data_IF_890674887393
#
_entry.id   IF_890674887393
#
_cell.length_a   1.000
_cell.length_b   1.000
_cell.length_c   1.000
_cell.angle_alpha   90.00
_cell.angle_beta   90.00
_cell.angle_gamma   90.00
#
_symmetry.space_group_name_H-M   'P 1'
#
loop_
_entity.id
_entity.type
_entity.pdbx_description
1 polymer ?
#
# COMPACT_ATOMS: atom_id res chain seq x y z
N UNK A 1 28.68 20.23 33.74
CA UNK A 1 28.79 18.80 33.88
C UNK A 1 27.95 18.01 32.43
N UNK A 2 28.92 17.06 31.61
CA UNK A 2 28.04 16.38 30.70
C UNK A 2 27.17 15.16 31.18
N UNK A 3 25.86 15.15 31.35
CA UNK A 3 25.33 13.79 31.26
C UNK A 3 25.27 13.28 30.64
N UNK A 4 26.32 12.76 30.05
CA UNK A 4 26.51 11.51 29.01
C UNK A 4 27.48 10.96 29.39
N UNK A 5 27.89 9.70 30.03
CA UNK A 5 28.53 8.52 30.46
C UNK A 5 28.62 7.98 29.07
N UNK A 6 28.97 7.98 28.05
CA UNK A 6 29.59 7.46 27.11
C UNK A 6 30.17 5.94 26.97
N UNK A 7 31.52 5.81 28.25
CA UNK A 7 31.99 4.67 28.43
C UNK A 7 30.67 3.53 29.05
N UNK A 8 30.13 4.20 30.01
CA UNK A 8 29.30 3.42 30.87
C UNK A 8 28.16 3.18 30.05
N UNK A 9 27.97 3.41 28.55
CA UNK A 9 26.76 3.02 28.26
C UNK A 9 27.27 2.03 26.94
N UNK A 10 28.76 1.62 26.87
CA UNK A 10 29.51 0.67 26.16
C UNK A 10 29.66 -0.63 26.74
N UNK A 11 29.71 -0.46 28.15
CA UNK A 11 29.86 -1.71 28.86
C UNK A 11 28.64 -2.00 29.07
N UNK A 12 27.41 -1.41 29.28
CA UNK A 12 26.37 -2.00 29.62
C UNK A 12 25.83 -2.72 27.82
N UNK A 13 26.35 -2.48 26.83
CA UNK A 13 25.81 -2.98 25.28
C UNK A 13 26.98 -4.07 25.02
N UNK A 14 28.10 -4.50 25.61
CA UNK A 14 29.02 -5.88 25.92
C UNK A 14 28.53 -6.45 26.58
N UNK A 15 27.85 -6.16 28.01
CA UNK A 15 27.33 -6.90 28.90
C UNK A 15 26.21 -7.93 27.91
N UNK A 16 25.54 -7.31 27.41
CA UNK A 16 24.07 -7.39 26.65
C UNK A 16 24.05 -8.20 25.85
N UNK A 17 25.34 -8.34 24.90
CA UNK A 17 26.06 -8.87 24.02
C UNK A 17 26.56 -10.42 24.56
N UNK A 18 27.65 -10.56 25.68
CA UNK A 18 28.23 -11.62 26.39
C UNK A 18 26.88 -12.25 26.75
N UNK A 19 25.48 -11.65 27.35
CA UNK A 19 25.07 -12.21 28.49
C UNK A 19 23.69 -13.48 27.78
N UNK A 20 23.69 -13.64 26.61
CA UNK A 20 22.14 -14.56 25.98
C UNK A 20 22.69 -14.20 24.29
N UNK A 21 23.51 -15.75 24.47
CA UNK A 21 23.78 -16.41 23.67
C UNK A 21 22.94 -18.28 23.82
N UNK A 22 21.49 -17.75 24.45
CA UNK A 22 20.38 -18.55 24.43
C UNK A 22 19.91 -18.30 23.23
N UNK A 23 20.41 -19.33 22.12
CA UNK A 23 19.87 -19.55 21.21
C UNK A 23 18.70 -19.64 21.23
N UNK A 24 17.34 -18.99 21.58
CA UNK A 24 15.85 -19.49 21.38
C UNK A 24 15.95 -19.95 20.10
N UNK A 25 16.23 -21.17 19.16
CA UNK A 25 15.90 -21.08 18.00
C UNK A 25 14.33 -21.25 17.84
N UNK A 26 14.28 -19.93 17.26
CA UNK A 26 12.55 -19.69 16.45
C UNK A 26 13.04 -20.41 15.56
N UNK A 27 12.46 -21.90 15.12
CA UNK A 27 12.37 -22.28 14.09
C UNK A 27 12.15 -21.27 12.81
N UNK A 28 13.33 -21.84 11.84
CA UNK A 28 13.13 -20.66 10.74
C UNK A 28 11.57 -21.12 10.32
N UNK A 29 11.26 -19.78 10.17
CA UNK A 29 9.79 -20.42 8.97
C UNK A 29 9.96 -21.11 7.95
N UNK A 30 9.14 -22.15 7.91
CA UNK A 30 9.48 -22.89 6.40
C UNK A 30 9.13 -22.33 5.64
N UNK A 31 8.50 -21.22 5.61
CA UNK A 31 7.74 -20.06 4.76
C UNK A 31 8.83 -19.06 4.07
N UNK A 32 9.87 -19.67 4.00
CA UNK A 32 11.39 -18.95 2.99
C UNK A 32 10.88 -18.72 1.64
N UNK A 33 10.45 -17.18 2.01
CA UNK A 33 10.08 -16.66 0.74
C UNK A 33 8.85 -16.98 0.06
N UNK A 34 8.70 -18.11 -0.76
CA UNK A 34 7.93 -18.09 -1.62
C UNK A 34 6.26 -18.19 -1.07
N UNK A 35 6.01 -16.76 -1.99
CA UNK A 35 4.72 -16.54 -1.96
C UNK A 35 3.75 -17.56 -2.10
N UNK A 36 2.88 -17.36 -0.61
CA UNK A 36 1.50 -18.22 -0.86
C UNK A 36 0.82 -18.23 -1.68
N UNK A 37 0.62 -17.25 -2.42
CA UNK A 37 -0.15 -17.01 -3.74
C UNK A 37 0.73 -16.75 -5.30
N UNK A 38 0.26 -17.94 -5.90
CA UNK A 38 0.99 -17.93 -7.06
C UNK A 38 0.54 -16.75 -7.79
N UNK A 39 1.89 -16.37 -8.66
CA UNK A 39 1.88 -14.97 -9.60
C UNK A 39 0.75 -14.80 -10.63
N UNK A 40 0.21 -16.20 -10.88
CA UNK A 40 -1.14 -16.08 -12.06
C UNK A 40 -2.26 -15.63 -11.42
N UNK A 41 -2.57 -16.30 -10.07
CA UNK A 41 -3.29 -15.73 -9.32
C UNK A 41 -3.86 -14.24 -8.76
N UNK A 42 -2.50 -13.69 -8.45
CA UNK A 42 -2.36 -12.15 -8.36
C UNK A 42 -2.65 -11.24 -9.74
N UNK A 43 -2.33 -11.86 -11.01
CA UNK A 43 -2.48 -11.04 -12.56
C UNK A 43 -3.84 -11.23 -11.99
N UNK A 44 -4.59 -11.75 -12.03
CA UNK A 44 -6.04 -12.30 -12.20
C UNK A 44 -6.50 -11.55 -11.34
N UNK A 45 -6.14 -11.24 -9.69
CA UNK A 45 -6.77 -10.77 -8.88
C UNK A 45 -6.75 -9.09 -9.44
N UNK A 46 -5.31 -8.63 -9.67
CA UNK A 46 -5.38 -7.35 -10.49
C UNK A 46 -6.46 -7.17 -11.40
N UNK A 47 -6.27 -7.66 -12.31
CA UNK A 47 -6.90 -7.66 -12.97
C UNK A 47 -8.21 -7.20 -12.89
N UNK A 48 -9.15 -8.14 -12.54
CA UNK A 48 -10.69 -8.42 -11.65
C UNK A 48 -10.93 -6.95 -10.91
N UNK A 49 -9.63 -6.48 -10.29
CA UNK A 49 -9.80 -5.73 -8.92
C UNK A 49 -9.57 -4.58 -9.83
N UNK A 50 -9.32 -4.01 -10.94
CA UNK A 50 -8.02 -3.22 -11.51
C UNK A 50 -9.05 -2.14 -11.73
N UNK A 51 -10.47 -2.04 -11.84
CA UNK A 51 -11.79 -1.54 -12.31
C UNK A 51 -11.69 0.34 -11.70
N UNK A 52 -12.48 1.30 -12.46
CA UNK A 52 -12.28 2.82 -11.44
C UNK A 52 -13.29 2.31 -10.23
N UNK A 53 -14.49 1.64 -10.54
CA UNK A 53 -15.33 1.42 -9.21
C UNK A 53 -15.27 0.25 -8.87
N UNK A 54 -15.69 0.25 -7.24
CA UNK A 54 -15.49 -0.77 -6.14
C UNK A 54 -16.76 -1.66 -6.63
N UNK A 55 -15.84 -3.01 -7.09
CA UNK A 55 -17.30 -4.19 -7.22
C UNK A 55 -17.53 -4.73 -5.95
N UNK A 56 -18.60 -5.18 -5.78
CA UNK A 56 -19.38 -5.51 -4.33
C UNK A 56 -18.33 -6.98 -4.50
N UNK A 57 -17.89 -6.97 -3.09
CA UNK A 57 -17.00 -8.41 -2.90
C UNK A 57 -17.48 -9.58 -3.17
N UNK A 58 -18.26 -9.75 -3.34
CA UNK A 58 -19.02 -10.93 -3.44
C UNK A 58 -19.02 -11.04 -5.12
N UNK A 59 -19.18 -10.36 -5.57
CA UNK A 59 -18.50 -9.87 -7.33
C UNK A 59 -17.52 -10.58 -7.55
N UNK A 60 -16.34 -9.61 -6.84
CA UNK A 60 -15.18 -9.79 -6.91
C UNK A 60 -14.63 -10.88 -6.87
N UNK A 61 -15.20 -11.77 -5.64
CA UNK A 61 -14.21 -13.14 -5.35
C UNK A 61 -14.90 -14.44 -6.02
N UNK A 62 -16.18 -13.76 -6.83
CA UNK A 62 -17.03 -14.76 -7.09
C UNK A 62 -15.99 -15.18 -8.97
N UNK A 63 -15.91 -13.67 -9.34
CA UNK A 63 -15.38 -13.63 -10.87
C UNK A 63 -13.67 -13.90 -10.58
N UNK A 64 -12.76 -13.63 -9.69
CA UNK A 64 -11.87 -14.04 -9.65
C UNK A 64 -11.76 -15.83 -9.61
N UNK A 65 -12.62 -16.72 -8.56
CA UNK A 65 -12.77 -18.08 -8.62
C UNK A 65 -12.62 -18.79 -9.62
N UNK A 66 -14.27 -18.08 -11.16
CA UNK A 66 -14.05 -18.35 -11.91
C UNK A 66 -13.04 -18.24 -12.95
N UNK A 67 -12.19 -17.63 -13.10
CA UNK A 67 -11.04 -16.92 -13.49
C UNK A 67 -9.97 -17.88 -13.16
N UNK A 68 -9.43 -17.94 -12.20
CA UNK A 68 -8.18 -18.83 -11.33
C UNK A 68 -8.94 -20.09 -11.81
N UNK A 69 -10.08 -20.74 -12.11
CA UNK A 69 -10.38 -22.22 -12.57
C UNK A 69 -10.42 -22.14 -13.60
N UNK A 70 -10.33 -21.20 -14.79
CA UNK A 70 -10.11 -21.34 -16.17
C UNK A 70 -8.82 -21.50 -16.99
N UNK A 71 -8.08 -20.51 -15.76
CA UNK A 71 -6.42 -20.65 -16.07
C UNK A 71 -5.91 -21.51 -14.98
N UNK A 72 -6.79 -22.44 -14.75
CA UNK A 72 -5.95 -23.70 -14.15
C UNK A 72 -5.10 -23.51 -12.93
N UNK A 73 -5.22 -21.78 -12.41
CA UNK A 73 -4.91 -22.16 -11.17
C UNK A 73 -6.06 -21.73 -9.79
N UNK A 74 -5.38 -21.69 -8.52
CA UNK A 74 -6.00 -21.99 -7.10
C UNK A 74 -6.51 -20.86 -7.04
N UNK A 75 -7.64 -20.30 -6.46
CA UNK A 75 -8.83 -19.89 -6.37
C UNK A 75 -7.90 -18.84 -4.61
N UNK A 76 -7.71 -17.78 -4.34
CA UNK A 76 -7.21 -17.67 -3.14
C UNK A 76 -8.66 -17.21 -2.13
N UNK A 77 -8.26 -17.47 -1.12
CA UNK A 77 -9.55 -17.59 -0.18
C UNK A 77 -9.85 -16.45 0.47
N UNK A 78 -11.05 -15.89 0.75
CA UNK A 78 -11.21 -14.64 1.24
C UNK A 78 -10.46 -13.49 1.63
N UNK A 79 -10.13 -14.13 3.06
CA UNK A 79 -9.00 -13.45 3.85
C UNK A 79 -7.84 -13.34 3.11
N UNK A 80 -7.13 -14.27 2.61
CA UNK A 80 -6.19 -13.89 1.26
C UNK A 80 -6.48 -12.19 0.16
N UNK A 81 -7.54 -12.09 -0.21
CA UNK A 81 -7.91 -11.28 -1.37
C UNK A 81 -7.75 -9.80 0.04
N UNK A 82 -8.63 -9.88 0.98
CA UNK A 82 -8.21 -8.66 1.34
C UNK A 82 -7.11 -8.18 2.29
N UNK A 83 -6.26 -9.13 2.72
CA UNK A 83 -4.63 -8.84 2.55
C UNK A 83 -3.87 -8.75 1.46
N UNK A 84 -4.11 -8.91 -0.13
CA UNK A 84 -3.59 -8.65 -1.04
C UNK A 84 -4.28 -7.55 -1.92
N UNK A 85 -5.26 -6.70 -1.65
CA UNK A 85 -6.15 -5.94 -2.04
C UNK A 85 -5.11 -4.60 -1.61
N UNK A 86 -4.47 -4.79 -0.65
CA UNK A 86 -3.52 -3.69 -0.22
C UNK A 86 -1.83 -3.42 -0.24
N UNK A 87 -2.04 -5.01 -1.50
CA UNK A 87 -0.53 -5.15 -1.92
C UNK A 87 -0.48 -4.89 -3.24
N UNK A 88 -1.77 -4.82 -4.19
CA UNK A 88 -2.06 -5.28 -5.37
C UNK A 88 -1.13 -4.08 -5.99
N UNK A 89 -0.73 -4.53 -7.61
CA UNK A 89 -0.62 -3.23 -8.12
C UNK A 89 -1.16 -2.09 -8.47
N UNK A 90 -1.16 -1.33 -8.57
CA UNK A 90 -2.17 0.26 -9.14
C UNK A 90 -1.45 0.44 -10.25
N UNK A 91 -2.11 1.61 -10.73
CA UNK A 91 -1.74 2.26 -12.38
C UNK A 91 -0.56 3.53 -11.36
N UNK A 92 0.31 3.45 -12.45
CA UNK A 92 1.79 4.27 -12.13
C UNK A 92 1.19 5.30 -13.16
N UNK A 93 1.74 6.92 -12.94
CA UNK A 93 1.60 7.97 -13.23
C UNK A 93 3.37 8.33 -13.50
N UNK A 94 3.33 9.17 -14.66
CA UNK A 94 4.31 9.69 -15.47
C UNK A 94 4.11 11.41 -14.74
N UNK A 95 5.03 12.29 -13.97
CA UNK A 95 4.65 12.95 -12.81
C UNK A 95 4.60 14.10 -14.32
N UNK A 96 5.88 13.73 -15.40
CA UNK A 96 5.26 14.96 -16.92
C UNK A 96 4.24 14.92 -17.48
N UNK A 97 2.93 13.77 -16.98
CA UNK A 97 2.24 13.84 -17.73
C UNK A 97 0.64 14.09 -17.13
N UNK A 98 1.39 14.63 -15.78
CA UNK A 98 -0.16 15.44 -14.79
C UNK A 98 -0.30 16.35 -14.65
N UNK A 99 -1.38 16.85 -14.50
CA UNK A 99 -2.00 18.62 -14.30
C UNK A 99 -1.13 19.02 -13.67
N UNK A 100 -0.81 20.83 -13.32
CA UNK A 100 -0.04 21.49 -13.06
C UNK A 100 0.07 21.12 -11.70
N UNK A 101 -1.48 21.57 -11.16
CA UNK A 101 -1.86 21.30 -9.40
C UNK A 101 -1.62 20.42 -8.85
N UNK A 102 -1.36 18.96 -9.39
CA UNK A 102 -0.91 17.72 -9.27
C UNK A 102 0.40 17.16 -9.26
N UNK A 103 0.92 18.06 -9.67
CA UNK A 103 2.55 17.99 -9.89
C UNK A 103 3.12 19.14 -8.89
N UNK A 104 2.54 20.45 -8.38
CA UNK A 104 3.11 20.99 -7.59
C UNK A 104 2.74 20.05 -5.95
N UNK A 105 1.69 19.48 -5.67
CA UNK A 105 1.42 18.51 -4.64
C UNK A 105 2.61 17.48 -4.56
N UNK A 106 3.81 17.37 -5.65
CA UNK A 106 4.78 16.18 -5.55
C UNK A 106 5.88 17.02 -5.28
N UNK A 107 5.88 17.83 -4.80
CA UNK A 107 6.89 19.05 -4.38
C UNK A 107 8.37 18.31 -4.37
N UNK A 108 9.16 17.19 -4.31
CA UNK A 108 10.42 16.55 -4.49
C UNK A 108 10.42 15.19 -5.46
N UNK A 109 10.25 15.24 -6.09
CA UNK A 109 9.63 14.33 -7.41
C UNK A 109 10.32 15.09 -8.91
N UNK A 110 11.15 14.91 -9.66
CA UNK A 110 11.07 15.13 -10.98
C UNK A 110 10.13 14.87 -12.02
N UNK A 111 10.09 15.45 -13.15
CA UNK A 111 9.23 14.37 -14.12
C UNK A 111 9.47 13.87 -15.02
N UNK A 112 10.73 13.03 -14.84
CA UNK A 112 10.95 11.77 -15.06
C UNK A 112 10.64 10.36 -14.21
N UNK A 113 9.93 10.77 -13.25
CA UNK A 113 9.64 9.85 -12.06
C UNK A 113 8.48 9.37 -12.46
N UNK A 114 8.46 7.83 -11.96
CA UNK A 114 6.86 7.14 -12.07
C UNK A 114 5.99 7.10 -10.57
N UNK A 115 4.80 7.26 -10.20
CA UNK A 115 4.06 8.00 -9.30
C UNK A 115 3.12 6.31 -9.38
N UNK A 116 3.40 5.37 -8.17
CA UNK A 116 1.82 4.90 -7.91
C UNK A 116 0.83 5.50 -7.48
N UNK A 117 -0.66 5.23 -8.31
CA UNK A 117 -1.52 5.86 -8.32
C UNK A 117 -2.38 6.28 -6.44
N UNK A 118 -1.47 5.11 -5.60
CA UNK A 118 -2.10 5.32 -4.29
C UNK A 118 -1.27 6.50 -3.65
N UNK A 119 -0.13 6.23 -3.64
CA UNK A 119 1.12 7.45 -3.60
C UNK A 119 0.14 9.15 -3.89
N UNK A 120 -0.05 8.95 -5.22
CA UNK A 120 -0.54 10.10 -5.99
C UNK A 120 -1.67 10.32 -5.33
N UNK A 121 -2.32 9.98 -5.11
CA UNK A 121 -4.10 10.31 -4.22
C UNK A 121 -3.07 10.69 -2.68
N UNK A 122 -2.46 10.14 -2.04
CA UNK A 122 -2.06 10.34 -0.89
C UNK A 122 -1.27 11.99 -0.70
N UNK A 123 -0.28 12.09 -1.95
CA UNK A 123 0.31 13.44 -1.68
C UNK A 123 -0.46 14.76 -2.08
N UNK A 124 -1.85 14.14 -2.98
CA UNK A 124 -2.69 15.31 -3.45
C UNK A 124 -3.49 15.62 -1.97
N UNK A 125 -4.18 14.84 -1.62
CA UNK A 125 -4.81 15.01 -0.07
C UNK A 125 -4.11 15.91 1.14
N UNK A 126 -2.66 15.67 0.91
CA UNK A 126 -2.05 15.67 1.94
C UNK A 126 -1.45 17.67 1.86
N UNK A 127 -1.35 17.48 0.94
CA UNK A 127 -0.25 18.52 -0.06
C UNK A 127 -0.76 19.68 -1.39
N UNK A 128 -1.96 18.99 -1.84
CA UNK A 128 -2.34 19.48 -3.42
C UNK A 128 -3.25 20.66 -2.54
N UNK A 129 -3.34 21.42 -3.46
CA UNK A 129 -4.58 22.32 -3.75
C UNK A 129 -6.21 21.62 -4.25
N UNK A 130 -7.47 22.45 -3.96
CA UNK A 130 -8.06 21.93 -4.48
C UNK A 130 -8.81 21.13 -5.40
N UNK A 131 -7.63 21.72 -6.95
CA UNK A 131 -7.60 20.87 -7.57
C UNK A 131 -7.03 19.33 -8.01
N UNK A 132 -6.00 19.60 -6.84
CA UNK A 132 -5.32 18.28 -6.84
C UNK A 132 -6.14 17.28 -6.34
N UNK A 133 -6.70 17.64 -5.19
CA UNK A 133 -7.94 16.72 -4.71
C UNK A 133 -8.66 16.19 -5.29
N UNK A 134 -9.60 17.03 -6.46
CA UNK A 134 -10.61 16.75 -6.99
C UNK A 134 -10.34 15.54 -7.94
N UNK A 135 -8.70 15.98 -8.63
CA UNK A 135 -8.11 14.79 -9.31
C UNK A 135 -7.94 13.47 -8.59
N UNK A 136 -7.48 13.55 -7.48
CA UNK A 136 -7.19 12.07 -6.62
C UNK A 136 -8.20 11.54 -6.07
N UNK A 137 -10.11 12.77 -6.35
CA UNK A 137 -10.96 11.84 -5.91
C UNK A 137 -11.29 11.05 -6.91
N UNK A 138 -11.11 10.92 -8.57
CA UNK A 138 -11.44 10.19 -9.45
C UNK A 138 -10.22 9.32 -9.97
N UNK A 139 -9.61 8.82 -9.26
CA UNK A 139 -8.66 7.49 -9.58
C UNK A 139 -8.99 6.50 -8.97
N UNK A 140 -8.65 5.33 -10.02
CA UNK A 140 -9.49 4.03 -9.15
C UNK A 140 -9.34 3.84 -7.76
N UNK A 141 -10.77 2.78 -7.64
CA UNK A 141 -11.11 2.96 -6.47
C UNK A 141 -9.63 2.13 -5.21
N UNK A 142 -9.11 1.46 -6.16
CA UNK A 142 -7.95 0.40 -5.61
C UNK A 142 -6.81 1.41 -4.86
N UNK A 143 -6.59 2.21 -6.01
CA UNK A 143 -6.01 3.71 -5.59
C UNK A 143 -6.38 4.26 -4.05
N UNK A 144 -7.55 4.28 -4.31
CA UNK A 144 -8.03 5.36 -2.81
C UNK A 144 -7.78 4.54 -2.05
N UNK A 145 -8.28 3.02 -1.97
CA UNK A 145 -8.45 2.07 -0.72
C UNK A 145 -7.27 1.69 -0.26
N UNK A 146 -6.19 1.70 -0.84
CA UNK A 146 -4.33 1.76 -0.77
C UNK A 146 -4.12 2.81 0.15
N UNK A 147 -4.18 4.12 -0.40
CA UNK A 147 -4.25 5.36 -0.26
C UNK A 147 -4.68 5.98 1.30
N UNK A 148 -5.84 5.54 1.60
CA UNK A 148 -6.69 5.74 2.87
C UNK A 148 -5.71 4.54 4.27
N UNK A 149 -5.15 3.83 3.27
CA UNK A 149 -4.46 2.86 4.64
C UNK A 149 -2.89 3.22 4.81
N UNK A 150 -2.55 4.33 4.01
CA UNK A 150 -0.98 4.64 4.35
C UNK A 150 -1.02 5.69 5.16
N UNK A 151 0.37 5.51 6.48
CA UNK A 151 0.11 6.75 7.31
C UNK A 151 0.99 7.78 7.28
N UNK A 152 0.80 8.63 8.17
CA UNK A 152 1.31 10.45 7.85
C UNK A 152 0.20 11.04 7.49
N UNK A 153 -1.24 10.57 7.31
CA UNK A 153 -1.95 11.97 6.71
C UNK A 153 -2.23 12.96 8.05
N UNK A 154 -2.11 14.27 7.59
CA UNK A 154 -2.95 15.18 8.53
C UNK A 154 -4.53 14.72 9.11
N UNK A 155 -5.14 15.55 10.25
CA UNK A 155 -6.53 15.19 10.51
C UNK A 155 -7.18 15.37 9.84
N UNK A 156 -7.12 16.63 8.92
CA UNK A 156 -8.27 16.85 8.06
C UNK A 156 -8.18 16.31 7.05
N UNK A 157 -6.72 15.99 6.39
CA UNK A 157 -6.94 15.48 4.90
C UNK A 157 -6.84 14.36 5.11
N UNK A 158 -7.23 13.68 6.28
CA UNK A 158 -7.95 11.78 6.84
C UNK A 158 -9.10 12.01 6.66
N UNK A 159 -9.87 12.80 7.40
CA UNK A 159 -11.49 13.24 7.47
C UNK A 159 -11.54 12.91 5.62
N UNK A 160 -10.77 14.17 4.62
CA UNK A 160 -11.30 13.93 3.58
C UNK A 160 -11.38 13.02 2.99
N UNK A 161 -9.97 12.09 2.72
CA UNK A 161 -10.38 10.88 2.06
C UNK A 161 -10.53 9.59 2.81
N UNK A 162 -11.38 9.77 3.51
CA UNK A 162 -12.27 8.92 4.35
C UNK A 162 -13.76 9.38 3.87
N UNK A 163 -14.15 10.66 3.62
CA UNK A 163 -15.31 11.35 3.16
C UNK A 163 -15.61 10.81 1.60
N UNK A 164 -14.22 10.76 0.74
CA UNK A 164 -13.96 10.37 -0.68
C UNK A 164 -14.75 8.75 -1.01
N UNK A 165 -13.72 7.93 0.20
CA UNK A 165 -14.11 6.85 -0.22
C UNK A 165 -15.27 6.33 0.20
N UNK A 166 -16.02 7.04 1.37
CA UNK A 166 -17.40 6.92 1.72
C UNK A 166 -18.82 6.93 0.57
N UNK A 167 -17.95 8.45 -0.16
CA UNK A 167 -19.02 9.06 -1.48
C UNK A 167 -19.32 7.79 -2.07
N UNK A 168 -17.90 7.14 -2.52
CA UNK A 168 -17.81 6.10 -3.73
C UNK A 168 -17.85 4.76 -3.03
N UNK A 169 -18.26 4.49 -1.78
CA UNK A 169 -18.73 3.12 -1.21
C UNK A 169 -17.08 2.35 -1.22
N UNK A 170 -16.06 3.10 -0.83
CA UNK A 170 -14.76 2.23 -0.63
C UNK A 170 -14.77 1.76 0.75
#
# INVERSE_FOLDING_TARGET
>A
MSFFNLPASFERAEKRMKGKAKAGGRRPRSDRGTPRTDARTLDVLAEVAGGYDRPRMADLLSSVDHRCKREGCKPPSRASVYKLLSTLPTPSYKVAGLPPAVRAALYNLTGDSEVPAHQLAFFCFNYGDLAAMSFAAGLPWLALYQAGRLPGYRPRSRGLVEAVMRARGI
#
